data_IF_273201757677
#
_entry.id   IF_273201757677
#
_cell.length_a   1.000
_cell.length_b   1.000
_cell.length_c   1.000
_cell.angle_alpha   90.00
_cell.angle_beta   90.00
_cell.angle_gamma   90.00
#
_symmetry.space_group_name_H-M   'P 1'
#
loop_
_entity.id
_entity.type
_entity.pdbx_description
1 polymer ?
#
# COMPACT_ATOMS: atom_id res chain seq x y z
N UNK A 1 5.44 -17.05 -7.68
CA UNK A 1 5.30 -16.99 -5.87
C UNK A 1 4.15 -18.13 -5.27
N UNK A 2 3.44 -18.84 -6.49
CA UNK A 2 2.75 -19.53 -5.38
C UNK A 2 2.81 -21.54 -5.25
N UNK A 3 4.23 -21.18 -6.09
CA UNK A 3 5.34 -22.58 -6.00
C UNK A 3 6.35 -22.43 -4.97
N UNK A 4 6.50 -22.11 -3.94
CA UNK A 4 7.30 -21.97 -2.91
C UNK A 4 7.50 -22.94 -1.58
N UNK A 5 8.95 -22.82 -1.52
CA UNK A 5 9.04 -24.29 -0.46
C UNK A 5 9.70 -22.99 0.72
N UNK A 6 9.85 -24.27 2.04
CA UNK A 6 10.97 -23.59 2.99
C UNK A 6 11.68 -22.82 2.84
N UNK A 7 12.61 -23.41 2.14
CA UNK A 7 14.27 -22.86 1.76
C UNK A 7 14.28 -21.81 0.66
N UNK A 8 13.02 -21.80 0.27
CA UNK A 8 12.98 -20.79 -0.87
C UNK A 8 13.28 -18.94 -0.40
N UNK A 9 14.18 -17.90 -1.01
CA UNK A 9 14.17 -17.07 -1.19
C UNK A 9 13.49 -15.72 -1.96
N UNK A 10 12.97 -14.96 -1.29
CA UNK A 10 12.20 -13.49 -2.39
C UNK A 10 12.38 -12.66 -2.04
N UNK A 11 13.30 -11.79 -3.25
CA UNK A 11 12.74 -10.27 -2.85
C UNK A 11 11.73 -9.97 -3.62
N UNK A 12 11.39 -8.68 -2.66
CA UNK A 12 10.61 -7.93 -3.48
C UNK A 12 11.26 -6.53 -3.50
N UNK A 13 11.08 -6.33 -4.61
CA UNK A 13 11.99 -4.41 -4.93
C UNK A 13 10.64 -3.87 -5.20
N UNK A 14 10.43 -2.99 -4.27
CA UNK A 14 9.61 -2.06 -4.42
C UNK A 14 10.17 -0.28 -4.33
N UNK A 15 9.27 -0.01 -5.24
CA UNK A 15 9.68 1.60 -5.54
C UNK A 15 8.03 2.58 -5.84
N UNK A 16 8.32 3.60 -5.98
CA UNK A 16 7.10 4.62 -6.35
C UNK A 16 7.11 4.58 -7.13
N UNK A 17 5.02 4.78 -7.40
CA UNK A 17 4.33 3.86 -8.94
C UNK A 17 3.88 2.78 -8.65
N UNK A 18 4.30 1.88 -7.75
CA UNK A 18 3.93 0.11 -7.91
C UNK A 18 2.34 0.01 -7.81
N UNK A 19 1.66 1.27 -7.21
CA UNK A 19 -0.26 0.97 -6.89
C UNK A 19 -0.26 1.10 -8.36
N UNK A 20 -0.30 1.47 -9.29
CA UNK A 20 -0.76 1.53 -10.48
C UNK A 20 -0.03 0.20 -11.82
N UNK A 21 1.39 0.07 -11.30
CA UNK A 21 1.99 -0.40 -12.16
C UNK A 21 1.57 -2.07 -12.04
N UNK A 22 1.13 -2.43 -10.83
CA UNK A 22 0.76 -3.80 -10.68
C UNK A 22 -1.15 -3.97 -9.93
N UNK A 23 -1.98 -3.62 -10.85
CA UNK A 23 -3.02 -3.55 -10.14
C UNK A 23 -3.57 -5.02 -10.77
N UNK A 24 -4.25 -5.92 -9.42
CA UNK A 24 -4.16 -7.28 -9.90
C UNK A 24 -5.49 -7.57 -8.95
N UNK A 25 -6.62 -6.80 -10.16
CA UNK A 25 -8.00 -7.42 -8.94
C UNK A 25 -8.21 -8.23 -8.58
N UNK A 26 -9.61 -8.62 -7.44
CA UNK A 26 -9.82 -9.47 -6.95
C UNK A 26 -10.54 -10.47 -7.94
N UNK A 27 -10.38 -12.09 -7.65
CA UNK A 27 -11.38 -12.94 -8.82
C UNK A 27 -12.88 -12.01 -8.56
N UNK A 28 -13.35 -11.81 -10.22
CA UNK A 28 -14.49 -11.79 -10.01
C UNK A 28 -14.10 -9.94 -10.51
N UNK A 29 -13.44 -9.41 -10.26
CA UNK A 29 -13.53 -7.96 -10.48
C UNK A 29 -12.48 -7.81 -11.90
N UNK A 30 -12.55 -7.05 -12.77
CA UNK A 30 -11.66 -6.36 -13.85
C UNK A 30 -10.81 -5.22 -13.57
N UNK A 31 -10.00 -4.62 -14.72
CA UNK A 31 -9.04 -3.80 -14.23
C UNK A 31 -10.35 -2.22 -14.61
N UNK A 32 -11.46 -2.53 -15.07
CA UNK A 32 -12.24 -1.57 -15.69
C UNK A 32 -12.90 -1.12 -14.32
N UNK A 33 -13.13 -2.22 -13.21
CA UNK A 33 -13.86 -1.81 -12.23
C UNK A 33 -13.04 -1.03 -11.39
N UNK A 34 -11.68 -1.79 -10.95
CA UNK A 34 -10.91 -0.89 -10.51
C UNK A 34 -10.89 0.73 -10.91
N UNK A 35 -10.15 0.92 -12.13
CA UNK A 35 -10.35 2.34 -12.58
C UNK A 35 -11.54 3.01 -12.19
N UNK A 36 -12.58 2.56 -12.64
CA UNK A 36 -14.00 3.22 -12.07
C UNK A 36 -14.49 3.50 -10.37
N UNK A 37 -13.90 2.56 -9.83
CA UNK A 37 -14.06 2.48 -8.41
C UNK A 37 -13.04 4.10 -8.14
N UNK A 38 -11.85 3.36 -8.30
CA UNK A 38 -10.70 5.18 -8.15
C UNK A 38 -11.00 5.78 -8.60
N UNK A 39 -11.87 6.35 -9.48
CA UNK A 39 -12.23 7.86 -10.22
C UNK A 39 -13.13 8.13 -9.25
N UNK A 40 -14.44 7.44 -8.67
CA UNK A 40 -15.27 7.85 -7.91
C UNK A 40 -14.52 8.20 -6.58
N UNK A 41 -13.74 7.74 -6.27
CA UNK A 41 -12.83 8.12 -5.21
C UNK A 41 -11.93 9.41 -4.91
N UNK A 42 -11.02 9.07 -5.89
CA UNK A 42 -10.63 11.05 -6.54
C UNK A 42 -11.37 12.09 -6.41
N UNK A 43 -12.74 11.75 -7.17
CA UNK A 43 -13.79 12.78 -6.84
C UNK A 43 -14.61 13.15 -6.05
N UNK A 44 -14.67 12.54 -4.97
CA UNK A 44 -15.15 12.10 -3.70
C UNK A 44 -14.68 12.75 -2.74
N UNK A 45 -13.03 13.49 -2.88
CA UNK A 45 -12.36 14.09 -2.06
C UNK A 45 -11.88 12.97 -0.95
N UNK A 46 -12.03 11.75 -1.08
CA UNK A 46 -11.78 11.10 -0.26
C UNK A 46 -9.69 11.02 0.69
N UNK A 47 -9.40 10.74 1.52
CA UNK A 47 -8.59 11.49 1.83
C UNK A 47 -7.71 10.00 1.55
N UNK A 48 -6.04 9.89 1.75
CA UNK A 48 -5.54 8.75 0.80
C UNK A 48 -5.40 7.45 1.64
N UNK A 49 -5.88 7.57 2.80
CA UNK A 49 -5.82 6.19 3.86
C UNK A 49 -7.00 5.47 3.59
N UNK A 50 -8.10 6.29 3.36
CA UNK A 50 -9.49 5.82 3.08
C UNK A 50 -9.32 5.14 1.54
N UNK A 51 -8.78 5.50 0.88
CA UNK A 51 -8.90 5.68 -0.73
C UNK A 51 -7.97 3.93 -0.85
N UNK A 52 -7.03 3.92 0.07
CA UNK A 52 -6.05 2.85 0.22
C UNK A 52 -7.06 1.68 1.00
N UNK A 53 -7.15 2.28 2.01
CA UNK A 53 -8.02 1.00 2.62
C UNK A 53 -9.47 -0.30 1.19
N UNK A 54 -9.75 1.11 0.44
CA UNK A 54 -10.71 0.16 -0.19
C UNK A 54 -10.12 -0.05 -0.98
N UNK A 55 -9.15 0.43 -1.42
CA UNK A 55 -8.09 -0.28 -2.83
C UNK A 55 -7.52 -1.36 -2.53
N UNK A 56 -7.03 -1.63 -1.61
CA UNK A 56 -6.48 -3.13 -0.72
C UNK A 56 -7.52 -3.87 -0.40
N UNK A 57 -8.41 -3.64 0.12
CA UNK A 57 -10.01 -4.82 -0.20
C UNK A 57 -10.64 -5.07 -1.64
N UNK A 58 -10.36 -4.57 -2.54
CA UNK A 58 -10.74 -5.04 -4.16
C UNK A 58 -9.44 -5.43 -4.66
N UNK A 59 -8.13 -5.66 -4.37
CA UNK A 59 -6.80 -5.81 -4.91
C UNK A 59 -6.37 -7.47 -4.37
N UNK A 60 -6.16 -8.42 -5.26
CA UNK A 60 -5.48 -9.50 -4.70
C UNK A 60 -3.37 -9.57 -4.53
N UNK A 61 -3.48 -8.30 -4.63
CA UNK A 61 -2.06 -7.95 -4.48
C UNK A 61 -1.69 -6.97 -3.56
N UNK A 62 -2.67 -6.04 -3.13
CA UNK A 62 -2.21 -5.15 -2.10
C UNK A 62 -2.45 -5.97 -0.59
N UNK A 63 -1.70 -4.89 0.08
CA UNK A 63 -2.54 -5.17 1.82
C UNK A 63 -2.32 -6.47 2.69
N UNK A 64 -0.63 -6.69 1.98
CA UNK A 64 -0.35 -8.22 2.29
C UNK A 64 -0.87 -8.93 1.33
N UNK A 65 -1.35 -9.51 0.90
CA UNK A 65 -1.86 -10.49 0.04
C UNK A 65 -0.68 -10.61 -1.02
N UNK A 66 0.04 -10.18 -1.25
CA UNK A 66 1.17 -10.65 -1.68
C UNK A 66 2.32 -11.48 -1.19
N UNK A 67 2.03 -11.11 0.34
CA UNK A 67 3.11 -12.27 1.29
C UNK A 67 2.33 -13.16 1.65
N UNK A 68 0.76 -12.83 1.65
CA UNK A 68 0.03 -14.28 1.74
C UNK A 68 -0.10 -15.16 0.75
N UNK A 69 -0.27 -14.32 -0.77
CA UNK A 69 -0.14 -15.35 -1.75
C UNK A 69 1.38 -16.48 -2.01
N UNK A 70 2.58 -15.99 -1.37
CA UNK A 70 3.60 -16.43 -1.41
C UNK A 70 4.15 -17.41 -0.37
N UNK A 71 2.99 -17.28 0.52
CA UNK A 71 2.90 -18.25 1.97
C UNK A 71 1.59 -19.44 2.00
N UNK A 72 1.24 -19.62 0.48
CA UNK A 72 0.34 -21.21 0.21
C UNK A 72 0.65 -22.27 0.69
N UNK A 73 1.56 -22.18 -0.20
CA UNK A 73 2.41 -23.83 -0.31
C UNK A 73 3.54 -24.46 0.35
N UNK A 74 4.38 -23.03 1.09
CA UNK A 74 5.38 -23.44 1.97
C UNK A 74 5.40 -22.16 2.50
N UNK A 75 6.54 -21.81 3.88
CA UNK A 75 6.90 -20.61 4.41
C UNK A 75 8.29 -20.18 3.80
N UNK A 76 9.02 -19.28 2.60
CA UNK A 76 9.65 -18.92 2.12
C UNK A 76 9.81 -17.66 3.18
N UNK A 77 11.13 -17.37 3.06
CA UNK A 77 11.54 -16.00 3.51
C UNK A 77 11.13 -15.13 2.76
N UNK A 78 10.78 -14.18 2.90
CA UNK A 78 10.77 -12.57 2.08
C UNK A 78 11.40 -11.45 2.42
N UNK A 79 12.31 -10.75 1.72
CA UNK A 79 12.98 -9.57 1.66
C UNK A 79 12.29 -8.76 0.60
N UNK A 80 11.99 -7.80 1.53
CA UNK A 80 11.62 -6.15 0.31
C UNK A 80 12.62 -5.15 0.76
N UNK A 81 13.15 -4.92 -0.32
CA UNK A 81 14.04 -3.93 -0.40
C UNK A 81 13.22 -2.37 -1.48
N UNK A 82 13.12 -1.17 -0.36
CA UNK A 82 12.11 -0.42 -0.34
C UNK A 82 12.63 0.77 -0.91
N UNK A 83 12.32 1.85 -2.06
CA UNK A 83 12.45 2.90 -2.03
C UNK A 83 11.42 3.54 -1.94
N UNK A 84 11.29 4.72 -0.91
CA UNK A 84 9.89 5.18 -0.30
C UNK A 84 9.68 6.52 -1.43
N UNK A 85 8.62 7.29 -1.59
CA UNK A 85 8.53 8.27 -1.77
C UNK A 85 7.15 8.82 -1.18
N UNK A 86 7.13 8.28 -0.15
CA UNK A 86 5.90 8.29 0.75
C UNK A 86 6.34 9.25 2.02
N UNK A 87 6.06 10.97 1.94
CA UNK A 87 6.61 11.46 3.42
C UNK A 87 6.01 10.69 4.64
N UNK A 88 7.30 10.36 5.21
CA UNK A 88 7.38 9.58 6.75
C UNK A 88 7.54 8.14 6.36
N UNK A 89 7.77 7.59 5.23
CA UNK A 89 8.15 6.34 4.98
C UNK A 89 6.96 5.53 5.21
N UNK A 90 5.75 5.47 5.67
CA UNK A 90 5.16 4.11 6.05
C UNK A 90 4.75 3.19 4.81
N UNK A 91 4.91 2.00 5.42
CA UNK A 91 5.20 1.03 4.47
C UNK A 91 3.86 0.19 4.12
N UNK A 92 2.68 0.74 4.72
CA UNK A 92 1.46 0.09 4.48
C UNK A 92 1.36 1.35 3.33
N UNK A 93 1.35 2.29 3.16
CA UNK A 93 0.88 3.44 1.97
C UNK A 93 1.80 3.36 0.93
N UNK A 94 3.15 2.63 0.77
CA UNK A 94 3.96 2.78 -0.40
C UNK A 94 3.28 1.24 -0.77
N UNK A 95 3.32 1.54 -2.53
CA UNK A 95 2.89 1.19 -3.31
C UNK A 95 1.73 -0.13 -2.65
N UNK A 96 0.84 0.73 -1.80
CA UNK A 96 -0.21 0.05 -0.84
C UNK A 96 0.25 -1.54 -0.25
N UNK A 97 1.32 -1.53 0.48
CA UNK A 97 1.46 -2.47 1.39
C UNK A 97 1.64 -3.77 0.74
N UNK A 98 1.93 -4.61 -0.37
CA UNK A 98 1.81 -5.86 -1.01
C UNK A 98 2.38 -6.81 0.04
N UNK A 99 3.35 -6.47 0.88
CA UNK A 99 3.99 -7.11 1.89
C UNK A 99 4.27 -6.86 3.22
N UNK A 100 3.16 -6.23 3.62
CA UNK A 100 2.82 -5.33 4.82
C UNK A 100 1.44 -5.30 5.62
N UNK A 101 0.79 -5.90 6.87
CA UNK A 101 -0.18 -6.26 7.06
C UNK A 101 -1.29 -4.96 7.46
N UNK A 102 -2.29 -5.44 6.95
CA UNK A 102 -3.50 -3.68 6.97
C UNK A 102 -4.13 -3.82 7.65
N UNK A 103 -4.18 -3.19 8.40
CA UNK A 103 -5.03 -2.71 9.78
C UNK A 103 -6.78 -2.86 9.24
N UNK A 104 -6.84 -1.93 8.58
CA UNK A 104 -8.42 -1.56 8.15
C UNK A 104 -9.52 -3.00 7.58
N UNK A 105 -10.11 -3.28 7.87
CA UNK A 105 -11.74 -3.94 7.24
C UNK A 105 -11.97 -3.40 6.22
N UNK A 106 -13.05 -4.62 5.79
CA UNK A 106 -13.91 -4.40 4.83
C UNK A 106 -15.22 -3.40 5.02
N UNK A 107 -15.19 -3.73 6.91
CA UNK A 107 -16.49 -3.01 7.39
C UNK A 107 -15.93 -1.05 7.14
N UNK A 108 -14.83 -0.88 7.64
CA UNK A 108 -14.16 0.47 7.35
C UNK A 108 -14.38 1.14 5.57
N UNK A 109 -13.84 -0.18 4.86
CA UNK A 109 -13.93 0.17 3.30
C UNK A 109 -15.61 0.47 2.91
N UNK A 110 -16.28 0.14 3.11
CA UNK A 110 -18.02 0.11 3.41
C UNK A 110 -18.03 1.26 3.62
N UNK A 111 -18.06 1.26 5.00
CA UNK A 111 -18.17 2.74 5.67
C UNK A 111 -17.74 3.93 5.33
N UNK A 112 -16.18 3.95 4.27
CA UNK A 112 -15.90 4.96 3.67
C UNK A 112 -16.75 5.31 2.28
N UNK A 113 -16.67 4.08 1.32
CA UNK A 113 -17.89 4.28 0.28
C UNK A 113 -19.37 5.41 1.12
N UNK A 114 -19.80 5.01 1.74
CA UNK A 114 -20.99 5.06 2.47
C UNK A 114 -20.67 6.74 2.72
N UNK A 115 -19.39 7.28 3.29
CA UNK A 115 -19.51 8.40 3.73
C UNK A 115 -19.40 9.42 2.30
N UNK A 116 -19.16 8.59 1.73
CA UNK A 116 -18.92 9.90 0.48
C UNK A 116 -20.20 9.40 -0.47
N UNK A 117 -21.40 8.60 -0.16
CA UNK A 117 -22.31 8.26 -0.99
C UNK A 117 -22.03 8.00 -2.16
N UNK A 118 -20.94 7.37 -2.79
CA UNK A 118 -20.92 6.77 -3.41
C UNK A 118 -20.89 4.97 -3.83
N UNK A 119 -20.96 4.07 -2.45
CA UNK A 119 -21.43 2.71 -2.37
C UNK A 119 -22.16 2.48 -3.28
N UNK A 120 -23.39 2.64 -3.51
CA UNK A 120 -24.33 2.73 -4.76
C UNK A 120 -23.92 3.19 -6.35
N UNK A 121 -22.92 3.82 -6.30
CA UNK A 121 -22.31 3.91 -7.80
C UNK A 121 -21.15 3.40 -8.08
N UNK A 122 -20.59 2.17 -7.20
CA UNK A 122 -19.23 1.68 -7.79
C UNK A 122 -19.80 0.42 -8.15
N UNK A 123 -19.29 -0.29 -9.11
CA UNK A 123 -19.42 -1.85 -10.15
C UNK A 123 -19.93 -2.68 -9.25
N UNK A 124 -20.83 -2.94 -9.71
CA UNK A 124 -21.82 -4.01 -8.81
C UNK A 124 -21.27 -5.57 -8.44
N UNK A 125 -19.75 -5.44 -9.16
CA UNK A 125 -19.33 -6.87 -8.23
C UNK A 125 -18.00 -6.32 -7.71
N UNK A 126 -17.96 -5.32 -7.28
CA UNK A 126 -17.02 -4.32 -6.29
C UNK A 126 -17.66 -4.50 -4.70
N UNK A 127 -19.00 -4.20 -5.20
CA UNK A 127 -20.04 -4.33 -3.70
C UNK A 127 -20.28 -5.33 -3.41
N UNK A 128 -20.39 -6.33 -4.23
CA UNK A 128 -20.89 -7.80 -3.88
C UNK A 128 -19.21 -8.68 -2.83
N UNK A 129 -18.29 -7.65 -3.56
CA UNK A 129 -16.89 -8.56 -2.94
C UNK A 129 -16.60 -7.70 -1.61
N UNK A 130 -17.52 -6.47 -1.50
CA UNK A 130 -17.05 -5.89 -0.20
C UNK A 130 -18.12 -6.43 0.84
N UNK A 131 -19.10 -6.73 0.21
CA UNK A 131 -20.43 -7.22 0.86
C UNK A 131 -20.23 -8.58 1.61
N UNK A 132 -19.54 -9.48 0.97
CA UNK A 132 -18.86 -10.74 1.18
C UNK A 132 -18.13 -10.69 2.02
N UNK A 133 -17.16 -10.19 1.73
CA UNK A 133 -15.93 -9.57 2.57
C UNK A 133 -16.42 -9.33 4.17
N UNK A 134 -17.78 -8.83 4.55
CA UNK A 134 -17.97 -8.25 5.36
C UNK A 134 -18.90 -9.51 5.89
N UNK A 135 -19.34 -9.94 5.55
CA UNK A 135 -20.04 -11.32 5.76
C UNK A 135 -18.76 -12.64 6.15
N UNK A 136 -17.76 -12.00 6.10
CA UNK A 136 -16.76 -13.74 6.04
C UNK A 136 -16.53 -14.34 5.11
N UNK A 137 -17.35 -14.22 4.36
CA UNK A 137 -17.11 -15.31 2.90
C UNK A 137 -16.00 -15.53 2.17
N UNK A 138 -15.62 -13.76 1.95
CA UNK A 138 -14.21 -13.73 1.60
C UNK A 138 -13.36 -13.23 2.94
N UNK A 139 -12.22 -13.91 2.85
CA UNK A 139 -10.82 -13.52 4.04
C UNK A 139 -11.05 -12.33 3.68
N UNK A 140 -10.76 -11.56 5.15
CA UNK A 140 -9.79 -10.36 5.15
C UNK A 140 -8.67 -10.28 4.79
N UNK A 141 -7.95 -8.53 4.42
CA UNK A 141 -6.63 -8.73 4.18
C UNK A 141 -5.82 -8.82 5.12
N UNK A 142 -4.94 -9.84 5.27
CA UNK A 142 -3.79 -9.88 6.21
C UNK A 142 -3.68 -9.50 7.34
N UNK A 143 -3.75 -9.80 8.69
CA UNK A 143 -3.81 -9.04 9.50
C UNK A 143 -2.34 -9.06 10.53
N UNK A 144 -1.46 -8.13 11.11
CA UNK A 144 0.05 -8.58 11.31
C UNK A 144 0.10 -9.44 12.13
N UNK A 145 -1.21 -10.00 12.81
CA UNK A 145 -0.47 -11.87 13.58
C UNK A 145 -0.73 -12.56 12.71
N UNK A 146 -1.15 -12.77 11.14
CA UNK A 146 -1.01 -13.67 10.21
C UNK A 146 0.42 -14.38 10.28
N UNK A 147 0.31 -15.76 9.91
CA UNK A 147 1.60 -16.64 10.05
C UNK A 147 2.18 -15.94 8.71
N UNK A 148 1.18 -15.51 7.47
CA UNK A 148 2.30 -15.09 6.40
C UNK A 148 3.61 -14.21 6.85
N UNK A 149 3.35 -13.36 7.66
CA UNK A 149 4.18 -12.24 8.40
C UNK A 149 5.87 -12.59 9.25
N UNK A 150 5.96 -14.27 9.45
CA UNK A 150 6.54 -14.57 10.24
C UNK A 150 7.86 -14.41 10.12
N UNK A 151 8.31 -15.02 8.20
CA UNK A 151 9.50 -14.51 8.00
C UNK A 151 9.46 -13.37 6.65
N UNK A 152 8.93 -12.36 6.84
CA UNK A 152 8.38 -10.87 6.06
C UNK A 152 9.71 -10.35 6.72
N UNK A 153 10.13 -9.43 5.87
CA UNK A 153 11.52 -8.10 6.51
C UNK A 153 10.98 -7.31 5.24
N UNK A 154 10.91 -6.13 5.85
CA UNK A 154 10.48 -5.01 5.23
C UNK A 154 11.82 -3.94 5.23
N UNK A 155 12.53 -3.96 4.20
CA UNK A 155 13.32 -2.34 4.48
C UNK A 155 13.64 -1.31 3.55
N UNK A 156 13.08 -0.42 4.27
CA UNK A 156 14.01 1.01 3.05
C UNK A 156 15.10 1.07 3.26
N UNK A 157 15.48 1.18 1.63
CA UNK A 157 16.86 1.33 1.26
C UNK A 157 17.37 2.75 0.89
N UNK A 158 15.90 3.32 0.43
CA UNK A 158 16.28 4.84 0.02
C UNK A 158 14.96 5.83 0.38
N UNK A 159 15.14 6.87 0.37
CA UNK A 159 14.08 8.23 0.52
C UNK A 159 14.23 9.64 0.63
N UNK A 160 13.19 9.98 1.03
CA UNK A 160 13.63 11.76 0.62
C UNK A 160 14.62 12.15 1.93
N UNK A 161 14.61 11.17 2.95
CA UNK A 161 15.13 11.32 4.28
C UNK A 161 16.54 11.39 3.53
N UNK A 162 16.75 10.17 3.23
CA UNK A 162 18.40 9.58 2.90
C UNK A 162 19.22 10.72 1.84
N UNK A 163 18.10 11.28 0.78
CA UNK A 163 18.42 12.15 -0.02
C UNK A 163 18.96 13.66 0.69
N UNK A 164 18.03 14.01 1.23
CA UNK A 164 18.24 15.26 2.36
C UNK A 164 19.49 15.18 2.71
N UNK A 165 20.03 14.01 3.73
CA UNK A 165 20.90 13.78 4.49
C UNK A 165 22.07 13.49 3.30
N UNK A 166 22.16 13.04 2.50
CA UNK A 166 23.27 12.95 0.96
C UNK A 166 23.81 14.12 0.88
N UNK A 167 22.48 15.05 0.89
CA UNK A 167 22.86 16.46 0.23
C UNK A 167 23.65 17.50 1.20
N UNK A 168 23.14 17.44 2.96
CA UNK A 168 23.77 18.26 3.74
C UNK A 168 24.81 17.72 4.02
N UNK A 169 25.42 16.58 3.53
CA UNK A 169 26.79 15.97 4.01
C UNK A 169 28.02 16.23 2.98
N UNK A 170 27.26 16.32 1.21
CA UNK A 170 28.04 16.66 0.59
C UNK A 170 28.41 18.61 0.79
N UNK A 171 27.10 19.16 1.04
CA UNK A 171 27.35 20.57 1.53
C UNK A 171 28.29 20.98 2.56
N UNK A 172 28.23 20.12 3.62
CA UNK A 172 29.54 20.17 5.01
C UNK A 172 30.78 19.85 4.58
N UNK A 173 30.87 18.93 3.84
CA UNK A 173 32.05 18.27 3.35
C UNK A 173 33.12 19.90 2.33
N UNK A 174 32.20 20.56 1.71
CA UNK A 174 32.48 21.80 1.06
C UNK A 174 32.34 22.57 1.45
N UNK A 175 32.64 22.70 3.23
CA UNK A 175 32.47 24.34 3.72
C UNK A 175 31.09 25.00 3.74
N UNK A 176 30.27 24.09 3.64
CA UNK A 176 28.76 25.31 3.36
C UNK A 176 27.75 24.90 4.60
N UNK A 177 27.62 26.84 5.39
CA UNK A 177 26.89 26.14 6.64
C UNK A 177 25.14 25.50 5.87
N UNK A 178 24.81 24.42 6.50
CA UNK A 178 23.67 23.72 6.11
C UNK A 178 22.47 23.69 8.02
N UNK A 179 21.41 24.73 7.67
CA UNK A 179 20.68 23.85 8.58
C UNK A 179 19.58 23.18 8.09
N UNK A 180 18.95 22.05 8.47
CA UNK A 180 18.53 21.10 8.61
C UNK A 180 17.17 21.06 8.79
N UNK A 181 16.14 21.26 7.70
CA UNK A 181 14.41 21.20 8.21
C UNK A 181 14.21 20.17 8.56
N UNK A 182 13.87 20.07 9.94
CA UNK A 182 13.24 18.50 10.25
C UNK A 182 11.46 18.46 9.62
N UNK A 183 11.14 19.80 9.75
CA UNK A 183 9.54 19.36 9.74
C UNK A 183 9.02 18.65 8.60
N UNK A 184 7.90 17.84 8.35
CA UNK A 184 7.51 17.78 7.46
C UNK A 184 6.83 18.70 6.37
N UNK A 185 7.27 19.14 4.92
CA UNK A 185 6.51 20.38 4.69
C UNK A 185 5.18 19.55 4.10
N UNK A 186 4.26 20.01 4.39
CA UNK A 186 2.74 19.23 3.84
C UNK A 186 2.14 20.69 3.75
N UNK A 187 1.34 21.23 2.38
CA UNK A 187 0.56 22.28 2.44
C UNK A 187 0.65 22.95 0.52
N UNK A 188 0.32 24.17 0.52
CA UNK A 188 -0.41 24.62 -0.80
C UNK A 188 1.85 25.30 -1.36
N UNK A 189 2.50 24.47 -2.74
CA UNK A 189 3.64 25.20 -2.75
C UNK A 189 3.80 26.77 -2.65
N UNK A 190 2.88 27.62 -2.62
CA UNK A 190 2.84 28.81 -2.08
C UNK A 190 3.14 29.81 -0.91
N UNK A 191 2.73 28.50 -0.65
CA UNK A 191 3.06 29.10 1.17
C UNK A 191 4.44 28.61 2.17
N UNK A 192 5.22 27.89 0.98
CA UNK A 192 6.74 27.61 1.23
C UNK A 192 7.23 28.08 0.37
N UNK A 193 7.35 28.80 -0.60
CA UNK A 193 8.40 29.02 -1.98
C UNK A 193 8.96 30.65 -1.45
#
# INVERSE_FOLDING_TARGET
IRNTSNNDLIFCLISGGGSALLPLPMKGLTLGDLRDVNSLLLASGANIKEINAIRKHLSAFKGGRLAKAANKNGEPTIISLIISDVVGDNLDTIASGPTVPDQTTYEEAINYLKKYKIFDKIPENAQKILISGYKEEIPETPKKEDPCFFKVHNFIIGSVEDAAKAAESYLKQNNIEVKYIKEKIKGEAREYG
#
